data_IF_630075118963
#
_entry.id   IF_630075118963
#
_cell.length_a   1.000
_cell.length_b   1.000
_cell.length_c   1.000
_cell.angle_alpha   90.00
_cell.angle_beta   90.00
_cell.angle_gamma   90.00
#
_symmetry.space_group_name_H-M   'P 1'
#
loop_
_entity.id
_entity.type
_entity.pdbx_description
1 polymer ?
#
# COMPACT_ATOMS: atom_id res chain seq x y z
N UNK A 1 -21.23 7.47 5.57
CA UNK A 1 -21.13 6.06 4.28
C UNK A 1 -19.75 7.19 3.58
N UNK A 2 -18.73 6.44 3.37
CA UNK A 2 -18.03 7.11 2.04
C UNK A 2 -18.51 7.21 0.78
N UNK A 3 -18.20 7.74 0.10
CA UNK A 3 -18.39 8.08 -1.68
C UNK A 3 -17.79 7.47 -2.58
N UNK A 4 -18.63 6.99 -3.38
CA UNK A 4 -17.67 6.26 -4.38
C UNK A 4 -17.01 7.78 -5.25
N UNK A 5 -15.18 7.35 -5.41
CA UNK A 5 -14.34 8.06 -6.52
C UNK A 5 -14.00 7.70 -7.40
N UNK A 6 -13.74 8.75 -8.69
CA UNK A 6 -12.97 7.76 -9.92
C UNK A 6 -11.56 8.86 -9.86
N UNK A 7 -10.57 7.82 -10.36
CA UNK A 7 -9.67 8.50 -10.83
C UNK A 7 -9.13 7.81 -11.84
N UNK A 8 -7.79 7.88 -12.48
CA UNK A 8 -6.77 8.02 -14.15
C UNK A 8 -5.93 7.46 -13.07
N UNK A 9 -5.91 5.82 -13.66
CA UNK A 9 -4.57 4.77 -13.10
C UNK A 9 -3.16 5.80 -13.20
N UNK A 10 -2.34 6.14 -12.80
CA UNK A 10 -0.79 6.44 -12.97
C UNK A 10 0.35 5.45 -12.22
N UNK A 11 0.93 5.23 -13.35
CA UNK A 11 2.37 4.60 -12.87
C UNK A 11 3.40 5.75 -12.65
N UNK A 12 4.08 5.46 -11.42
CA UNK A 12 4.41 6.20 -10.80
C UNK A 12 6.03 6.00 -11.18
N UNK A 13 6.85 6.93 -11.56
CA UNK A 13 8.31 6.72 -11.90
C UNK A 13 9.14 6.31 -11.08
N UNK A 14 8.58 6.66 -9.95
CA UNK A 14 9.47 5.85 -8.49
C UNK A 14 9.45 4.62 -8.34
N UNK A 15 8.74 3.76 -9.06
CA UNK A 15 8.40 2.63 -8.97
C UNK A 15 9.49 1.87 -9.87
N UNK A 16 10.00 2.11 -10.61
CA UNK A 16 10.65 1.52 -12.29
C UNK A 16 11.66 0.61 -11.54
N UNK A 17 12.16 0.67 -9.98
CA UNK A 17 13.38 0.10 -9.61
C UNK A 17 12.51 -1.86 -9.72
N UNK A 18 11.01 -1.82 -9.35
CA UNK A 18 11.06 -3.21 -9.85
C UNK A 18 10.04 -2.99 -11.45
N UNK A 19 11.63 -4.56 -12.06
CA UNK A 19 11.10 -4.45 -13.61
C UNK A 19 9.71 -4.39 -13.98
N UNK A 20 8.72 -5.01 -13.20
CA UNK A 20 7.42 -5.32 -13.98
C UNK A 20 6.37 -3.78 -13.85
N UNK A 21 6.37 -2.82 -12.86
CA UNK A 21 6.46 -1.61 -13.84
C UNK A 21 7.18 -0.47 -14.79
N UNK A 22 7.68 -1.70 -15.80
CA UNK A 22 8.52 -1.17 -16.55
C UNK A 22 7.56 -2.31 -18.46
N UNK A 23 7.45 -1.76 -19.00
CA UNK A 23 6.66 -2.45 -20.37
C UNK A 23 7.53 -3.91 -20.69
N UNK A 24 9.44 -3.72 -21.03
CA UNK A 24 9.97 -4.56 -20.84
C UNK A 24 9.89 -5.73 -19.94
N UNK A 25 9.83 -5.26 -19.02
CA UNK A 25 9.90 -5.86 -17.24
C UNK A 25 8.79 -6.90 -17.54
N UNK A 26 7.37 -6.22 -17.23
CA UNK A 26 6.00 -6.92 -17.28
C UNK A 26 5.98 -7.68 -18.80
N UNK A 27 6.28 -7.67 -19.84
CA UNK A 27 6.25 -8.54 -20.70
C UNK A 27 7.11 -9.70 -20.41
N UNK A 28 8.36 -9.74 -19.81
CA UNK A 28 9.16 -10.39 -19.27
C UNK A 28 8.39 -11.71 -17.97
N UNK A 29 7.79 -10.86 -17.95
CA UNK A 29 6.53 -11.60 -16.46
C UNK A 29 5.23 -11.76 -16.69
N UNK A 30 5.47 -11.93 -18.47
CA UNK A 30 3.97 -12.45 -18.71
C UNK A 30 3.10 -11.26 -18.97
N UNK A 31 3.16 -10.68 -18.40
CA UNK A 31 1.37 -9.07 -18.67
C UNK A 31 2.09 -8.37 -19.68
N UNK A 32 1.41 -7.95 -20.64
CA UNK A 32 0.70 -6.81 -21.71
C UNK A 32 1.80 -5.38 -21.62
N UNK A 33 1.20 -5.06 -20.50
CA UNK A 33 2.18 -3.79 -20.60
C UNK A 33 2.43 -3.57 -19.30
N UNK A 34 3.31 -2.33 -18.83
CA UNK A 34 3.80 -2.00 -17.37
C UNK A 34 2.40 -2.18 -16.45
N UNK A 35 2.69 -2.75 -15.17
CA UNK A 35 1.55 -2.54 -14.06
C UNK A 35 1.51 -1.49 -13.43
N UNK A 36 0.65 -1.16 -12.87
CA UNK A 36 0.94 0.05 -11.68
C UNK A 36 1.18 -0.55 -10.64
N UNK A 37 1.58 0.05 -9.68
CA UNK A 37 2.50 -0.36 -8.32
C UNK A 37 0.92 -0.38 -7.45
N UNK A 38 0.63 -1.30 -6.81
CA UNK A 38 0.15 -1.77 -6.18
C UNK A 38 -0.45 -0.76 -5.37
N UNK A 39 0.97 -0.33 -4.32
CA UNK A 39 0.77 0.76 -3.44
C UNK A 39 0.19 2.36 -4.15
N UNK A 40 -0.12 2.19 -5.50
CA UNK A 40 -0.70 2.94 -5.89
C UNK A 40 -2.22 3.27 -5.98
N UNK A 41 -2.49 1.78 -6.27
CA UNK A 41 -4.29 1.48 -6.53
C UNK A 41 -4.14 1.49 -4.68
N UNK A 42 -3.48 1.29 -4.03
CA UNK A 42 -3.91 1.50 -2.30
C UNK A 42 -4.29 2.81 -1.92
N UNK A 43 -4.05 3.57 -2.72
CA UNK A 43 -3.91 5.28 -2.22
C UNK A 43 -5.05 5.54 -2.84
N UNK A 44 -5.86 4.71 -4.05
CA UNK A 44 -7.39 4.89 -4.75
C UNK A 44 -8.20 4.96 -3.72
N UNK A 45 -7.78 3.62 -2.95
CA UNK A 45 -8.73 2.64 -2.25
C UNK A 45 -8.72 3.61 -1.20
N UNK A 46 -7.75 4.46 -0.62
CA UNK A 46 -8.00 4.65 0.38
C UNK A 46 -8.73 6.48 0.59
N UNK A 47 -8.92 6.88 -0.33
CA UNK A 47 -9.67 8.00 -0.53
C UNK A 47 -10.98 8.30 -0.28
N UNK A 48 -11.52 7.41 -0.66
CA UNK A 48 -13.05 7.40 0.24
C UNK A 48 -12.92 7.26 1.60
N UNK A 49 -12.02 6.54 2.26
CA UNK A 49 -12.33 6.18 3.53
C UNK A 49 -11.70 7.59 4.31
N UNK A 50 -10.67 8.60 3.84
CA UNK A 50 -9.55 9.96 4.81
C UNK A 50 -11.06 10.83 4.16
N UNK A 51 -11.62 10.59 2.55
CA UNK A 51 -12.67 11.47 2.54
C UNK A 51 -13.88 11.67 4.06
N UNK A 52 -14.34 10.48 4.14
CA UNK A 52 -15.49 10.44 5.14
C UNK A 52 -14.85 10.23 6.88
N UNK A 53 -13.85 9.80 7.03
CA UNK A 53 -13.39 9.43 8.37
C UNK A 53 -11.93 10.68 9.14
N UNK A 54 -11.62 11.19 7.48
CA UNK A 54 -10.45 12.65 7.74
C UNK A 54 -9.37 11.76 8.29
N UNK A 55 -8.78 12.76 9.69
CA UNK A 55 -7.82 12.18 10.04
C UNK A 55 -7.61 11.52 11.58
N UNK A 56 -8.63 11.43 11.58
CA UNK A 56 -9.21 10.11 12.70
C UNK A 56 -8.70 9.03 12.19
N UNK A 57 -9.19 8.69 11.35
CA UNK A 57 -8.64 7.41 10.17
C UNK A 57 -6.96 7.36 9.95
N UNK A 58 -6.55 8.39 9.80
CA UNK A 58 -4.84 8.60 9.77
C UNK A 58 -4.28 8.06 10.98
N UNK A 59 -4.87 8.66 12.25
CA UNK A 59 -4.13 8.15 13.81
C UNK A 59 -4.33 6.82 13.88
N UNK A 60 -5.47 6.55 13.83
CA UNK A 60 -5.80 5.01 15.03
C UNK A 60 -6.77 3.83 14.15
N UNK A 61 -6.96 4.44 12.62
CA UNK A 61 -7.70 3.77 11.55
C UNK A 61 -6.63 2.47 10.77
N UNK A 62 -7.33 1.79 10.23
CA UNK A 62 -6.15 0.74 9.37
C UNK A 62 -7.41 -0.04 8.37
N UNK A 63 -6.77 -1.05 7.57
CA UNK A 63 -7.90 -2.13 6.69
C UNK A 63 -6.47 -2.95 6.26
N UNK A 64 -7.27 -4.14 5.63
CA UNK A 64 -6.88 -5.30 4.94
C UNK A 64 -6.79 -4.67 3.57
N UNK A 65 -6.15 -4.37 2.79
CA UNK A 65 -5.76 -4.54 1.27
C UNK A 65 -5.31 -5.80 0.62
N UNK A 66 -6.46 -6.35 -0.55
CA UNK A 66 -6.14 -7.38 -1.52
C UNK A 66 -5.68 -7.08 -3.29
N UNK A 67 -4.82 -6.99 -3.54
CA UNK A 67 -4.64 -7.23 -4.73
C UNK A 67 -5.16 -8.39 -5.39
N UNK A 68 -6.10 -8.25 -6.61
CA UNK A 68 -6.95 -9.45 -7.27
C UNK A 68 -5.89 -9.49 -8.74
N UNK A 69 -6.18 -8.59 -9.31
CA UNK A 69 -5.74 -8.84 -10.85
C UNK A 69 -4.63 -6.85 -10.93
N UNK A 70 -4.11 -7.10 -12.28
CA UNK A 70 -3.05 -5.70 -12.22
C UNK A 70 -4.23 -4.61 -12.61
N UNK A 71 -3.10 -3.63 -12.01
CA UNK A 71 -4.32 -2.22 -13.02
C UNK A 71 -2.69 -1.69 -14.10
N UNK A 72 -3.34 -1.03 -14.77
CA UNK A 72 -2.35 -0.53 -16.47
C UNK A 72 -2.65 1.11 -16.38
N UNK A 73 -1.49 1.77 -16.45
CA UNK A 73 -1.57 3.41 -16.10
C UNK A 73 -2.61 3.52 -17.50
N UNK A 74 -3.31 4.95 -17.25
CA UNK A 74 -4.45 5.43 -17.93
C UNK A 74 -5.55 4.94 -17.95
N UNK A 75 -5.93 3.46 -17.31
CA UNK A 75 -6.88 3.11 -16.75
C UNK A 75 -8.17 3.88 -15.86
N UNK A 76 -9.31 4.11 -16.24
CA UNK A 76 -10.22 4.35 -14.96
C UNK A 76 -10.16 3.77 -13.97
N UNK A 77 -10.24 3.75 -13.22
CA UNK A 77 -10.31 3.40 -11.77
C UNK A 77 -11.43 4.17 -11.03
N UNK A 78 -12.89 3.21 -10.66
CA UNK A 78 -13.64 3.60 -9.55
C UNK A 78 -13.49 2.66 -8.55
N UNK A 79 -13.42 3.50 -7.78
CA UNK A 79 -13.92 3.29 -6.11
C UNK A 79 -14.86 3.42 -5.43
N UNK A 80 -15.42 2.10 -5.20
CA UNK A 80 -16.61 1.89 -5.30
C UNK A 80 -16.73 1.59 -3.55
N UNK A 81 -17.42 2.14 -2.82
CA UNK A 81 -17.45 1.54 -0.98
C UNK A 81 -18.68 0.44 -1.55
N UNK A 82 -18.93 -0.85 -0.87
CA UNK A 82 -20.32 -1.83 -1.83
C UNK A 82 -20.50 -2.27 -0.02
N UNK A 83 -20.38 -1.94 0.88
CA UNK A 83 -20.57 -2.04 2.24
C UNK A 83 -19.89 -1.15 3.44
N UNK A 84 -21.00 -1.19 4.30
CA UNK A 84 -20.11 0.11 5.85
C UNK A 84 -21.30 -1.16 6.87
N UNK A 85 -20.50 -2.06 7.54
CA UNK A 85 -21.31 -2.37 8.80
C UNK A 85 -20.15 -2.35 10.03
N UNK A 86 -21.16 -2.02 11.12
CA UNK A 86 -19.96 -2.59 12.40
C UNK A 86 -18.70 -1.74 12.62
N UNK A 87 -18.84 -0.40 11.61
CA UNK A 87 -17.55 0.29 12.06
C UNK A 87 -16.08 -0.23 10.72
N UNK A 88 -16.78 -1.00 9.97
CA UNK A 88 -16.04 -1.03 8.79
C UNK A 88 -16.57 -0.94 7.68
N UNK A 89 -16.08 -0.56 6.48
CA UNK A 89 -15.89 -0.63 5.26
C UNK A 89 -15.14 -0.67 4.10
N UNK A 90 -15.87 -1.49 3.14
CA UNK A 90 -15.28 -2.03 2.04
C UNK A 90 -15.19 -1.05 0.78
N UNK A 91 -13.85 -1.48 0.53
CA UNK A 91 -14.31 -0.15 -0.72
C UNK A 91 -13.01 -1.44 -2.10
N UNK A 92 -13.74 -1.21 -3.23
CA UNK A 92 -12.75 -1.97 -4.68
C UNK A 92 -12.88 -1.37 -5.20
N UNK A 93 -11.66 -1.57 -5.97
CA UNK A 93 -11.55 -0.50 -7.26
C UNK A 93 -11.45 -1.53 -8.33
N UNK A 94 -12.22 -0.87 -8.98
CA UNK A 94 -13.00 -1.51 -10.27
C UNK A 94 -12.67 -0.66 -11.58
N UNK A 95 -11.55 -1.10 -12.64
CA UNK A 95 -11.59 -0.89 -13.66
C UNK A 95 -13.39 -1.15 -14.70
N UNK A 96 -12.96 0.58 -15.03
CA UNK A 96 -14.51 0.66 -15.75
C UNK A 96 -14.47 -0.36 -16.95
N UNK A 97 -13.49 -0.74 -17.74
CA UNK A 97 -13.69 -1.54 -18.65
C UNK A 97 -14.01 -3.41 -18.50
N UNK A 98 -13.73 -3.30 -17.07
CA UNK A 98 -14.21 -4.85 -16.35
C UNK A 98 -14.85 -4.85 -15.23
N UNK A 99 -16.05 -4.20 -15.18
CA UNK A 99 -16.19 -3.72 -13.96
C UNK A 99 -17.05 -5.32 -12.77
N UNK A 100 -16.86 -6.34 -13.39
CA UNK A 100 -17.47 -7.78 -12.57
C UNK A 100 -16.03 -8.27 -11.91
N UNK A 101 -15.11 -7.61 -12.33
CA UNK A 101 -13.66 -8.16 -11.60
C UNK A 101 -12.86 -6.88 -11.25
N UNK A 102 -13.15 -6.54 -9.89
CA UNK A 102 -12.35 -6.05 -9.20
C UNK A 102 -10.83 -6.11 -9.11
N UNK A 103 -9.80 -5.23 -9.06
CA UNK A 103 -8.78 -5.42 -9.45
C UNK A 103 -7.84 -5.11 -8.10
N UNK A 104 -8.47 -4.45 -6.90
CA UNK A 104 -8.55 -4.77 -6.02
C UNK A 104 -9.35 -4.29 -4.39
N UNK A 105 -9.41 -4.65 -3.15
CA UNK A 105 -10.06 -4.69 -2.17
C UNK A 105 -9.71 -3.88 -1.38
N UNK A 106 -10.10 -3.22 -0.77
CA UNK A 106 -9.75 -2.30 1.15
C UNK A 106 -11.04 -2.42 1.72
N UNK A 107 -10.81 -3.43 3.34
CA UNK A 107 -11.85 -3.46 3.99
C UNK A 107 -10.88 -2.91 5.19
N UNK A 108 -11.42 -1.36 4.89
CA UNK A 108 -11.31 -0.92 6.25
C UNK A 108 -11.82 -0.02 7.57
N UNK A 109 -11.49 -0.17 8.60
CA UNK A 109 -11.87 -0.37 9.88
C UNK A 109 -11.52 1.52 10.34
N UNK A 110 -12.52 2.26 11.62
CA UNK A 110 -11.76 3.39 12.09
C UNK A 110 -10.95 3.00 13.04
N UNK A 111 -11.14 1.72 13.82
CA UNK A 111 -10.00 1.43 14.67
C UNK A 111 -9.20 0.63 14.14
N UNK A 112 -8.56 0.36 14.47
CA UNK A 112 -7.26 -1.06 13.66
C UNK A 112 -6.66 -1.71 15.24
N UNK A 113 -6.75 -0.81 16.59
CA UNK A 113 -6.43 -1.61 17.78
C UNK A 113 -4.98 -1.14 18.30
N UNK A 114 -4.45 -1.66 19.06
CA UNK A 114 -3.03 -1.34 19.86
C UNK A 114 -1.89 -1.98 18.38
N UNK A 115 -0.45 -1.75 18.96
CA UNK A 115 0.43 -2.07 18.21
C UNK A 115 0.12 -3.65 18.35
N UNK A 116 0.22 -4.71 17.17
CA UNK A 116 0.39 -6.27 16.81
C UNK A 116 1.81 -6.43 17.82
N UNK A 117 1.77 -7.59 18.74
CA UNK A 117 3.05 -7.92 19.02
C UNK A 117 4.13 -8.54 17.70
N UNK A 118 5.25 -8.15 17.94
CA UNK A 118 6.03 -8.42 16.51
C UNK A 118 6.24 -10.02 17.00
N UNK A 119 5.92 -10.52 15.90
CA UNK A 119 6.31 -12.40 15.67
C UNK A 119 7.85 -13.03 15.35
N UNK A 120 8.18 -13.59 15.82
CA UNK A 120 9.26 -14.07 15.67
C UNK A 120 9.79 -14.68 14.00
N UNK A 121 11.01 -14.16 13.65
CA UNK A 121 11.45 -14.81 12.36
C UNK A 121 12.14 -13.94 12.36
N UNK A 122 13.01 -14.03 10.63
CA UNK A 122 14.21 -13.49 9.93
C UNK A 122 13.89 -12.20 10.09
N UNK A 123 15.30 -11.68 11.06
CA UNK A 123 15.09 -10.21 10.83
C UNK A 123 15.83 -9.25 9.97
N UNK A 124 15.05 -8.19 9.20
CA UNK A 124 16.25 -7.41 7.73
C UNK A 124 16.81 -6.03 8.88
N UNK A 125 17.87 -5.97 8.12
CA UNK A 125 18.53 -4.73 8.74
C UNK A 125 17.64 -3.43 9.01
N UNK A 126 17.74 -2.84 9.46
CA UNK A 126 16.55 -1.58 10.24
C UNK A 126 16.94 -0.41 9.11
N UNK A 127 16.40 0.29 9.30
CA UNK A 127 16.27 1.44 8.02
C UNK A 127 15.66 2.58 8.28
N UNK A 128 16.33 3.62 8.12
CA UNK A 128 15.61 5.11 8.44
C UNK A 128 15.45 5.68 6.90
N UNK A 129 13.90 6.50 6.96
CA UNK A 129 13.61 7.16 6.49
C UNK A 129 13.15 8.75 6.56
N UNK A 130 13.15 9.77 5.94
CA UNK A 130 12.41 11.01 5.68
C UNK A 130 11.41 11.09 5.10
N UNK A 131 10.21 11.86 5.59
CA UNK A 131 8.40 11.43 5.46
C UNK A 131 8.71 13.00 4.52
N UNK A 132 9.12 13.36 3.35
CA UNK A 132 9.71 14.35 2.68
C UNK A 132 8.40 14.08 0.95
N UNK A 133 9.47 14.81 0.25
CA UNK A 133 8.62 14.81 -1.29
C UNK A 133 8.41 13.37 -1.70
N UNK A 134 9.14 12.07 -1.38
CA UNK A 134 8.54 10.85 -1.85
C UNK A 134 7.18 9.83 -1.18
N UNK A 135 8.20 10.31 0.52
CA UNK A 135 7.40 9.52 1.27
C UNK A 135 6.54 10.50 2.21
N UNK A 136 5.96 11.31 1.95
CA UNK A 136 5.08 12.57 2.46
C UNK A 136 3.65 12.55 1.75
N UNK A 137 3.09 13.83 2.26
CA UNK A 137 1.69 14.47 2.40
C UNK A 137 1.90 13.94 0.28
N UNK A 138 3.00 14.64 -0.22
CA UNK A 138 2.57 14.54 -1.95
C UNK A 138 2.70 13.41 -2.79
N UNK A 139 2.49 12.29 -1.54
CA UNK A 139 2.48 10.91 -2.55
C UNK A 139 0.88 11.03 -2.93
N UNK A 140 0.30 11.66 -2.28
CA UNK A 140 -1.19 11.44 -2.33
C UNK A 140 -1.68 12.32 -4.03
N UNK A 141 -0.98 13.37 -3.82
CA UNK A 141 -1.02 14.29 -5.64
C UNK A 141 -0.22 13.75 -6.66
N UNK A 142 0.78 12.88 -6.50
CA UNK A 142 1.33 11.98 -7.23
C UNK A 142 0.35 10.90 -8.04
N UNK A 143 -0.25 9.96 -6.85
CA UNK A 143 -1.09 9.01 -7.28
C UNK A 143 -2.06 9.87 -7.74
N UNK A 144 -2.91 11.37 -7.88
CA UNK A 144 -3.86 11.35 -8.16
C UNK A 144 -5.16 11.79 -7.14
N UNK A 145 -4.74 11.69 -6.03
CA UNK A 145 -5.55 11.85 -4.61
C UNK A 145 -5.75 13.47 -4.34
N UNK A 146 -7.01 13.71 -4.48
CA UNK A 146 -6.94 15.54 -4.44
C UNK A 146 -7.51 15.77 -3.66
N UNK A 147 -7.37 15.28 -2.40
CA UNK A 147 -7.84 15.39 -1.04
C UNK A 147 -7.30 16.42 -0.50
N UNK A 148 -7.44 17.72 -0.01
CA UNK A 148 -6.77 18.91 0.72
C UNK A 148 -6.16 18.66 1.72
N UNK A 149 -6.90 17.56 2.55
CA UNK A 149 -6.05 17.21 4.01
C UNK A 149 -4.65 17.26 4.21
N UNK A 150 -3.78 16.16 2.98
CA UNK A 150 -2.68 16.00 3.21
C UNK A 150 -1.78 17.28 2.79
N UNK A 151 -1.96 18.30 1.76
CA UNK A 151 -1.10 19.56 1.87
C UNK A 151 -1.37 20.98 2.91
N UNK A 152 -2.80 20.81 3.70
CA UNK A 152 -3.22 21.39 4.40
C UNK A 152 -2.52 21.42 5.50
N UNK A 153 -2.94 20.07 5.83
CA UNK A 153 -2.44 19.57 7.80
C UNK A 153 -1.17 19.19 7.52
N UNK A 154 -0.40 19.23 6.66
CA UNK A 154 1.61 18.70 6.40
C UNK A 154 1.13 16.84 6.63
N UNK A 155 0.22 16.16 6.36
CA UNK A 155 -0.29 14.92 7.02
C UNK A 155 0.48 14.06 6.02
N UNK A 156 1.27 12.83 6.29
CA UNK A 156 2.06 11.68 5.21
C UNK A 156 0.46 11.13 4.89
N UNK A 157 0.85 10.82 3.86
CA UNK A 157 -0.53 9.81 2.72
C UNK A 157 -0.45 8.56 3.45
N UNK A 158 -1.26 7.74 3.71
CA UNK A 158 -1.37 6.79 4.21
C UNK A 158 -0.99 5.15 3.24
N UNK A 159 -0.54 5.54 2.10
CA UNK A 159 -0.20 4.78 0.75
C UNK A 159 1.62 4.58 1.38
N UNK A 160 2.13 5.65 1.43
CA UNK A 160 3.31 5.78 2.15
C UNK A 160 3.68 4.35 3.00
N UNK A 161 2.69 4.26 3.61
CA UNK A 161 3.46 3.12 4.36
C UNK A 161 3.90 1.70 3.54
N UNK A 162 2.78 1.12 2.92
CA UNK A 162 3.05 0.01 2.00
C UNK A 162 4.02 0.50 1.01
N UNK A 163 4.34 1.92 0.94
CA UNK A 163 5.64 1.98 -0.45
C UNK A 163 7.10 1.73 0.69
N UNK A 164 7.22 2.17 1.88
CA UNK A 164 8.23 1.82 2.97
C UNK A 164 8.33 0.24 2.44
N UNK A 165 7.00 -0.30 3.14
CA UNK A 165 7.44 -2.00 2.98
C UNK A 165 7.85 -2.65 1.96
N UNK A 166 7.39 -2.09 0.36
CA UNK A 166 7.55 -2.28 -0.55
C UNK A 166 9.23 -2.24 -1.24
N UNK A 167 10.00 -1.06 -0.42
CA UNK A 167 11.13 -0.77 -0.39
C UNK A 167 11.99 -1.49 0.37
N UNK A 168 11.57 -1.94 1.40
CA UNK A 168 12.13 -3.26 2.19
C UNK A 168 12.00 -4.47 1.60
N UNK A 169 11.45 -5.04 0.99
CA UNK A 169 10.88 -5.91 0.14
C UNK A 169 11.95 -6.02 -0.96
N UNK A 170 11.72 -5.14 -1.78
CA UNK A 170 12.98 -4.59 -3.39
C UNK A 170 14.24 -4.67 -2.69
N UNK A 171 15.00 -4.18 -1.91
CA UNK A 171 16.36 -4.14 -1.39
C UNK A 171 17.01 -4.74 -0.63
N UNK A 172 15.84 -5.84 0.43
CA UNK A 172 16.01 -7.07 1.26
C UNK A 172 15.90 -8.23 0.68
N UNK A 173 14.77 -8.55 -0.14
CA UNK A 173 14.79 -10.22 -0.34
C UNK A 173 14.35 -10.27 -1.95
N UNK A 174 14.65 -9.26 -2.70
CA UNK A 174 14.33 -9.44 -4.14
C UNK A 174 15.60 -9.55 -5.01
N UNK A 175 15.90 -9.70 -6.20
CA UNK A 175 16.92 -9.80 -7.61
C UNK A 175 15.73 -9.06 -8.74
N UNK A 176 14.63 -9.47 -9.02
CA UNK A 176 13.79 -9.61 -9.93
C UNK A 176 12.76 -8.77 -10.08
N UNK A 177 11.96 -9.12 -10.98
CA UNK A 177 10.43 -8.79 -10.67
C UNK A 177 9.91 -9.65 -9.44
N UNK A 178 8.57 -8.84 -8.74
CA UNK A 178 8.08 -9.31 -7.62
C UNK A 178 7.03 -8.51 -7.68
N UNK A 179 5.86 -8.76 -6.89
CA UNK A 179 4.83 -9.10 -6.67
C UNK A 179 4.09 -8.50 -5.36
N UNK A 180 3.48 -7.05 -5.05
CA UNK A 180 3.04 -7.19 -3.64
C UNK A 180 1.47 -7.42 -3.90
N UNK A 181 1.07 -8.41 -2.87
CA UNK A 181 -0.28 -8.92 -2.73
C UNK A 181 -1.34 -8.52 -2.04
N UNK A 182 -1.04 -8.99 -0.59
CA UNK A 182 -1.59 -7.90 0.60
C UNK A 182 -1.14 -7.02 1.55
N UNK A 183 -1.99 -6.55 1.78
CA UNK A 183 -1.03 -5.62 3.22
C UNK A 183 -1.99 -5.63 4.33
N UNK A 184 -2.25 -5.88 5.79
CA UNK A 184 -2.57 -5.60 6.88
C UNK A 184 -2.47 -4.03 7.27
N UNK A 185 -2.82 -2.70 7.10
CA UNK A 185 -2.12 -1.61 7.77
C UNK A 185 -3.02 -0.98 8.96
N UNK A 186 -2.17 -0.45 10.30
CA UNK A 186 -2.74 -0.07 11.05
C UNK A 186 -2.12 1.26 11.28
N UNK A 187 -2.99 2.27 11.48
CA UNK A 187 -2.05 3.40 12.11
C UNK A 187 -1.96 3.75 13.64
N UNK A 188 -1.28 4.41 13.69
CA UNK A 188 -1.03 4.68 15.73
C UNK A 188 -1.05 6.14 15.81
N UNK A 189 -0.28 7.14 15.01
CA UNK A 189 -0.41 8.52 15.09
C UNK A 189 -0.31 8.73 13.67
N UNK A 190 -0.44 9.96 13.68
CA UNK A 190 -0.06 10.89 12.64
C UNK A 190 1.24 11.65 12.53
N UNK A 191 1.81 11.06 11.51
CA UNK A 191 3.32 11.42 10.96
C UNK A 191 3.27 12.78 9.67
N UNK A 192 4.06 13.96 9.85
CA UNK A 192 3.91 14.81 8.96
C UNK A 192 5.44 14.97 7.99
N UNK A 193 5.19 15.90 7.17
CA UNK A 193 6.38 16.38 6.66
C UNK A 193 7.92 16.49 7.34
N UNK A 194 8.54 15.85 7.02
CA UNK A 194 9.96 15.94 7.75
C UNK A 194 10.45 14.84 9.12
N UNK A 195 8.99 14.33 9.41
CA UNK A 195 9.08 13.23 10.24
C UNK A 195 10.36 12.44 9.98
N UNK A 196 11.35 11.85 10.88
CA UNK A 196 12.29 10.58 10.45
C UNK A 196 11.84 9.57 11.40
N UNK A 197 12.09 8.61 10.75
CA UNK A 197 10.88 7.11 11.23
C UNK A 197 12.10 5.98 10.92
N UNK A 198 12.17 5.55 11.73
CA UNK A 198 13.12 3.99 11.88
C UNK A 198 12.33 3.09 11.48
N UNK A 199 12.78 1.87 10.54
CA UNK A 199 11.20 1.01 10.00
C UNK A 199 12.28 -0.72 10.27
N UNK A 200 11.64 -1.57 11.30
CA UNK A 200 11.64 -2.64 11.43
C UNK A 200 11.36 -3.57 10.65
N UNK A 201 11.84 -4.53 9.89
CA UNK A 201 10.80 -5.57 9.22
C UNK A 201 11.73 -6.89 9.81
N UNK A 202 10.37 -8.13 9.95
CA UNK A 202 10.73 -9.56 10.02
C UNK A 202 9.88 -10.35 9.22
N UNK A 203 10.78 -10.69 8.51
CA UNK A 203 10.18 -12.28 7.25
C UNK A 203 9.68 -13.26 8.52
N UNK A 204 8.29 -13.37 8.70
CA UNK A 204 7.61 -13.75 9.43
C UNK A 204 7.06 -15.82 9.03
N UNK A 205 6.79 -15.36 7.95
CA UNK A 205 6.65 -17.04 6.88
C UNK A 205 7.09 -17.18 5.42
N UNK A 206 7.38 -17.92 4.95
CA UNK A 206 8.04 -17.99 3.41
C UNK A 206 6.97 -19.21 2.97
N UNK A 207 6.19 -19.33 2.17
CA UNK A 207 5.61 -20.66 1.24
C UNK A 207 5.40 -20.00 -0.18
N UNK A 208 5.09 -21.63 -0.98
CA UNK A 208 4.61 -21.40 -2.36
C UNK A 208 3.03 -21.62 -2.73
N UNK A 209 3.23 -20.11 -2.92
CA UNK A 209 1.56 -20.21 -3.50
C UNK A 209 1.15 -19.30 -5.32
N UNK A 210 1.42 -19.80 -6.37
CA UNK A 210 1.71 -18.55 -7.41
C UNK A 210 2.99 -17.86 -7.26
N UNK A 211 4.26 -18.85 -7.07
CA UNK A 211 5.45 -18.27 -6.99
C UNK A 211 5.68 -18.40 -5.35
N UNK A 212 6.91 -17.86 -5.19
CA UNK A 212 7.37 -17.76 -3.55
C UNK A 212 6.75 -16.72 -3.29
N UNK A 213 6.30 -16.91 -1.78
CA UNK A 213 5.91 -15.50 -0.91
C UNK A 213 6.47 -15.54 0.56
N UNK A 214 6.93 -14.38 0.58
CA UNK A 214 7.25 -14.00 1.72
C UNK A 214 6.00 -12.79 2.65
N UNK A 215 6.25 -13.33 3.62
CA UNK A 215 4.93 -12.07 4.80
C UNK A 215 5.92 -11.40 5.77
N UNK A 216 5.86 -10.23 5.79
CA UNK A 216 6.76 -9.21 6.99
C UNK A 216 5.83 -9.03 7.97
N UNK A 217 6.52 -9.01 8.82
CA UNK A 217 5.73 -7.69 10.16
C UNK A 217 6.63 -6.51 10.06
N UNK A 218 5.86 -5.33 9.78
CA UNK A 218 6.89 -3.86 9.40
C UNK A 218 6.49 -3.45 10.61
N UNK A 219 7.28 -2.99 11.62
CA UNK A 219 6.62 -1.45 12.18
C UNK A 219 7.39 -0.42 11.61
N UNK A 220 6.72 0.98 11.57
CA UNK A 220 7.29 2.31 11.08
C UNK A 220 7.47 2.94 12.50
N UNK A 221 8.47 3.20 12.99
CA UNK A 221 8.73 4.08 14.27
C UNK A 221 8.77 5.35 14.26
N UNK A 222 8.51 6.56 14.79
CA UNK A 222 9.15 7.68 15.26
C UNK A 222 9.38 7.92 16.79
N UNK A 223 10.97 8.17 16.91
CA UNK A 223 11.24 8.26 18.54
C UNK A 223 11.05 6.55 19.65
N UNK A 224 10.99 5.62 18.97
CA UNK A 224 10.89 4.49 19.09
C UNK A 224 9.21 4.09 19.47
N UNK A 225 8.44 5.37 18.93
CA UNK A 225 6.78 4.81 19.06
C UNK A 225 6.60 4.41 17.83
N UNK A 226 5.69 3.35 17.58
CA UNK A 226 4.80 3.46 16.03
C UNK A 226 4.25 4.24 15.84
N UNK A 227 4.11 4.75 14.60
CA UNK A 227 3.07 5.49 13.87
C UNK A 227 2.71 4.44 12.94
N UNK A 228 3.04 3.31 12.15
CA UNK A 228 2.40 2.80 11.43
C UNK A 228 2.75 1.10 11.76
N UNK A 229 2.07 -0.13 11.55
CA UNK A 229 2.36 -1.35 11.44
C UNK A 229 1.71 -2.03 10.20
N UNK A 230 2.63 -2.80 9.66
CA UNK A 230 2.12 -3.57 8.96
C UNK A 230 2.21 -5.11 8.85
N UNK A 231 1.23 -6.37 8.66
CA UNK A 231 1.22 -6.97 8.37
C UNK A 231 1.37 -7.13 6.56
N UNK A 232 2.70 -7.47 5.61
CA UNK A 232 2.88 -7.02 4.20
C UNK A 232 2.94 -8.74 3.78
N UNK A 233 2.69 -9.33 2.52
CA UNK A 233 2.91 -10.18 1.58
C UNK A 233 2.95 -9.90 0.47
N UNK A 234 4.44 -10.58 -0.15
CA UNK A 234 4.74 -10.53 -1.40
C UNK A 234 5.22 -11.58 -2.33
N UNK A 235 4.96 -12.08 -3.22
CA UNK A 235 5.50 -12.56 -4.10
C UNK A 235 6.94 -12.01 -4.31
N UNK A 236 7.83 -12.95 -4.04
CA UNK A 236 9.40 -12.55 -4.19
C UNK A 236 9.88 -13.40 -5.04
N UNK A 237 9.37 -14.40 -5.65
CA UNK A 237 10.34 -14.85 -7.16
C UNK A 237 8.71 -15.76 -7.64
N UNK A 238 8.96 -15.22 -8.75
CA UNK A 238 7.66 -15.73 -10.08
C UNK A 238 8.10 -16.87 -10.40
N UNK A 239 9.66 -17.32 -10.74
CA UNK A 239 9.69 -18.48 -11.19
C UNK A 239 9.92 -19.92 -10.55
N UNK A 240 9.01 -19.59 -9.63
CA UNK A 240 8.31 -20.77 -8.59
C UNK A 240 7.14 -21.00 -8.54
N UNK A 241 6.83 -22.57 -9.43
CA UNK A 241 5.13 -22.81 -9.69
C UNK A 241 4.73 -23.19 -8.25
#
# INVERSE_FOLDING_TARGET
MPQPWTVAARNLAEHVNNPIHTDAGARAAGFPSALEAGVTTYAYLTHPVVAAWGTEWLTRGGGEMRFRAPVFAGRSIDCVPTSDRDGAVTVEAIDATEPSNPRAVLTAVIDSGPPPERRAGDELDPRRYVLDERYGPDYGARAGDDLAVYGRDDVVHPAVWPAIANNVVQTGLVTGSWIHTRSIVRHHAIARRGDEVDVYATVVDRFVRHGQRAVLDVVIARSGRPVATLEHEAIVDLSVA
#
